data_IF_975937468851
#
_entry.id   IF_975937468851
#
_cell.length_a   1.000
_cell.length_b   1.000
_cell.length_c   1.000
_cell.angle_alpha   90.00
_cell.angle_beta   90.00
_cell.angle_gamma   90.00
#
_symmetry.space_group_name_H-M   'P 1'
#
loop_
_entity.id
_entity.type
_entity.pdbx_description
1 polymer ?
#
# COMPACT_ATOMS: atom_id res chain seq x y z
N UNK A 1 34.27 -14.00 19.55
CA UNK A 1 33.95 -13.54 18.50
C UNK A 1 32.62 -14.26 17.76
N UNK A 2 32.08 -15.12 18.61
CA UNK A 2 30.96 -16.22 18.07
C UNK A 2 29.44 -15.21 18.55
N UNK A 3 29.81 -14.74 19.70
CA UNK A 3 28.08 -13.77 20.43
C UNK A 3 28.07 -12.85 19.38
N UNK A 4 28.86 -12.16 18.65
CA UNK A 4 28.83 -10.96 17.77
C UNK A 4 27.14 -11.57 16.65
N UNK A 5 28.51 -12.52 15.96
CA UNK A 5 27.51 -13.01 14.43
C UNK A 5 25.74 -13.67 15.28
N UNK A 6 25.46 -14.39 16.21
CA UNK A 6 24.21 -14.48 17.02
C UNK A 6 23.32 -13.30 17.13
N UNK A 7 24.35 -12.28 17.81
CA UNK A 7 23.34 -10.87 18.14
C UNK A 7 22.87 -10.45 16.72
N UNK A 8 23.45 -10.35 15.70
CA UNK A 8 23.08 -9.87 14.44
C UNK A 8 22.08 -10.64 13.93
N UNK A 9 21.99 -11.93 13.97
CA UNK A 9 20.94 -12.70 13.59
C UNK A 9 19.38 -12.73 13.82
N UNK A 10 19.72 -12.41 15.31
CA UNK A 10 18.54 -11.86 16.00
C UNK A 10 17.78 -10.28 15.62
N UNK A 11 18.93 -9.62 15.22
CA UNK A 11 18.00 -8.28 14.38
C UNK A 11 17.27 -8.12 13.68
N UNK A 12 17.70 -8.96 12.42
CA UNK A 12 17.18 -9.52 11.31
C UNK A 12 15.58 -10.04 11.24
N UNK A 13 15.21 -10.73 12.13
CA UNK A 13 13.92 -11.37 13.05
C UNK A 13 12.80 -10.67 12.85
N UNK A 14 12.96 -9.33 12.86
CA UNK A 14 11.76 -8.53 13.73
C UNK A 14 11.23 -7.60 12.40
N UNK A 15 11.29 -7.71 11.11
CA UNK A 15 10.61 -6.82 10.08
C UNK A 15 9.61 -7.60 9.16
N UNK A 16 9.62 -8.48 10.03
CA UNK A 16 8.10 -9.47 9.33
C UNK A 16 7.08 -9.48 10.64
N UNK A 17 6.83 -8.45 10.50
CA UNK A 17 5.55 -8.31 11.28
C UNK A 17 4.04 -8.78 10.02
N UNK A 18 4.07 -9.87 9.71
CA UNK A 18 2.56 -9.64 9.30
C UNK A 18 1.56 -9.52 9.90
N UNK A 19 0.66 -8.44 9.75
CA UNK A 19 -0.84 -8.44 9.88
C UNK A 19 -1.39 -9.48 9.65
N UNK A 20 -1.43 -10.59 10.85
CA UNK A 20 -2.58 -11.31 10.28
C UNK A 20 -3.80 -10.77 11.00
N UNK A 21 -4.63 -9.95 10.35
CA UNK A 21 -6.05 -9.49 11.00
C UNK A 21 -7.10 -11.03 10.17
N UNK A 22 -7.30 -11.79 11.45
CA UNK A 22 -8.35 -12.82 11.26
C UNK A 22 -9.63 -12.10 10.47
N UNK A 23 -9.92 -12.12 9.32
CA UNK A 23 -11.19 -11.80 8.69
C UNK A 23 -11.98 -12.21 9.18
N UNK A 24 -13.12 -12.24 10.00
CA UNK A 24 -14.08 -13.02 10.29
C UNK A 24 -15.27 -12.02 9.59
N UNK A 25 -15.93 -12.72 8.80
CA UNK A 25 -17.31 -12.00 8.03
C UNK A 25 -17.16 -12.91 7.07
N UNK A 26 -17.55 -13.78 5.98
CA UNK A 26 -19.20 -14.13 6.23
C UNK A 26 -20.13 -12.92 5.73
N UNK A 27 -20.33 -13.73 4.76
CA UNK A 27 -21.15 -12.96 2.78
C UNK A 27 -21.28 -11.30 3.26
N UNK A 28 -20.90 -10.54 3.77
CA UNK A 28 -21.31 -9.09 3.88
C UNK A 28 -22.26 -8.90 3.03
N UNK A 29 -23.58 -8.92 2.69
CA UNK A 29 -24.08 -7.89 2.11
C UNK A 29 -23.94 -6.63 2.14
N UNK A 30 -23.60 -6.02 1.07
CA UNK A 30 -22.97 -4.46 1.02
C UNK A 30 -23.74 -3.64 2.04
N UNK A 31 -22.85 -3.12 3.10
CA UNK A 31 -23.52 -2.55 4.11
C UNK A 31 -23.56 -1.28 4.08
N UNK A 32 -24.73 -0.66 3.60
CA UNK A 32 -25.38 0.47 3.54
C UNK A 32 -24.79 1.37 5.05
N UNK A 33 -24.00 2.12 5.46
CA UNK A 33 -24.14 3.12 6.47
C UNK A 33 -25.13 4.15 6.24
N UNK A 34 -26.13 4.55 6.99
CA UNK A 34 -26.94 5.62 6.55
C UNK A 34 -26.74 6.91 7.66
N UNK A 35 -25.64 7.63 7.39
CA UNK A 35 -25.28 9.12 8.22
C UNK A 35 -26.56 9.90 8.77
N UNK A 36 -25.79 10.73 9.96
CA UNK A 36 -26.73 11.52 10.51
C UNK A 36 -27.56 13.02 9.27
N UNK A 37 -26.79 12.61 8.41
CA UNK A 37 -27.02 13.58 6.88
C UNK A 37 -27.93 13.41 5.59
N UNK A 38 -28.44 12.05 6.07
CA UNK A 38 -28.96 10.96 4.87
C UNK A 38 -27.74 10.76 3.58
N UNK A 39 -26.10 10.87 4.10
CA UNK A 39 -25.77 10.59 3.45
C UNK A 39 -25.71 8.80 2.75
N UNK A 40 -25.51 7.90 2.20
CA UNK A 40 -25.53 6.94 2.06
C UNK A 40 -23.58 6.27 1.86
N UNK A 41 -23.42 5.94 3.19
CA UNK A 41 -22.02 5.41 3.06
C UNK A 41 -21.60 4.09 2.51
N UNK A 42 -20.41 4.05 1.42
CA UNK A 42 -20.14 2.72 0.97
C UNK A 42 -18.82 1.91 1.96
N UNK A 43 -18.69 0.93 2.27
CA UNK A 43 -17.79 0.12 2.45
C UNK A 43 -16.54 -0.25 1.44
N UNK A 44 -15.33 0.25 1.09
CA UNK A 44 -14.31 0.04 0.48
C UNK A 44 -12.96 -0.02 1.05
N UNK A 45 -12.36 -1.33 0.15
CA UNK A 45 -10.76 -1.63 0.79
C UNK A 45 -9.64 -0.84 0.25
N UNK A 46 -8.71 0.09 0.83
CA UNK A 46 -7.75 -0.15 0.05
C UNK A 46 -6.74 -0.21 0.71
N UNK A 47 -5.61 -0.92 -0.09
CA UNK A 47 -4.31 -1.62 0.08
C UNK A 47 -3.09 -1.10 -0.72
N UNK A 48 -2.16 -1.74 -0.56
CA UNK A 48 -0.92 -1.09 -1.40
C UNK A 48 0.00 0.11 -1.04
N UNK A 49 0.88 0.59 -1.54
CA UNK A 49 1.11 1.70 -1.84
C UNK A 49 0.67 2.99 -1.23
N UNK A 50 0.01 3.19 -0.15
CA UNK A 50 -0.90 4.58 0.38
C UNK A 50 -0.08 4.74 1.81
N UNK A 51 -0.34 5.78 2.13
CA UNK A 51 0.16 6.26 4.14
C UNK A 51 -0.92 5.57 4.77
N UNK A 52 -2.13 5.25 4.68
CA UNK A 52 -2.75 4.46 5.45
C UNK A 52 -3.66 2.90 4.94
N UNK A 53 -3.41 2.05 4.59
CA UNK A 53 -3.97 1.06 4.03
C UNK A 53 -4.89 0.53 5.13
N UNK A 54 -6.31 0.35 4.60
CA UNK A 54 -7.38 -0.36 5.74
C UNK A 54 -8.70 -0.45 4.85
N UNK A 55 -9.64 -0.42 5.82
CA UNK A 55 -11.13 -0.63 5.05
C UNK A 55 -11.67 1.18 5.59
N UNK A 56 -12.48 1.42 4.87
CA UNK A 56 -12.68 2.62 4.51
C UNK A 56 -14.14 2.61 4.36
N UNK A 57 -14.84 3.31 5.25
CA UNK A 57 -16.40 4.12 5.16
C UNK A 57 -16.94 5.29 4.33
N UNK A 58 -16.82 5.38 3.44
CA UNK A 58 -16.90 6.72 2.69
C UNK A 58 -18.29 6.99 2.26
N UNK A 59 -18.87 8.16 1.61
CA UNK A 59 -20.22 8.50 0.76
C UNK A 59 -20.18 8.03 -0.36
N UNK A 60 -20.99 7.40 -0.81
CA UNK A 60 -21.31 6.68 -2.15
C UNK A 60 -20.92 7.40 -3.50
N UNK A 61 -20.38 8.96 -3.50
CA UNK A 61 -20.21 10.12 -4.46
C UNK A 61 -19.06 10.18 -4.15
N UNK A 62 -18.24 9.21 -3.43
CA UNK A 62 -16.22 9.86 -3.90
C UNK A 62 -15.95 8.97 -4.88
N UNK A 63 -15.20 9.67 -5.51
CA UNK A 63 -14.32 8.43 -6.15
C UNK A 63 -12.64 8.55 -5.84
N UNK A 64 -12.04 7.88 -6.36
CA UNK A 64 -10.76 7.11 -6.17
C UNK A 64 -9.46 8.12 -5.64
N UNK A 65 -9.54 9.74 -5.86
CA UNK A 65 -8.90 10.58 -5.53
C UNK A 65 -9.40 11.20 -3.88
N UNK A 66 -10.52 10.91 -3.82
CA UNK A 66 -11.63 11.47 -2.63
C UNK A 66 -11.13 10.49 -1.07
N UNK A 67 -10.89 9.21 -1.86
CA UNK A 67 -10.50 7.77 -1.22
C UNK A 67 -8.86 7.88 -0.96
N UNK A 68 -8.40 8.08 -1.95
CA UNK A 68 -6.95 8.22 -1.68
C UNK A 68 -6.45 9.53 -0.64
N UNK A 69 -6.93 10.79 -0.90
CA UNK A 69 -6.83 12.06 -0.07
C UNK A 69 -7.50 12.05 1.75
N UNK A 70 -8.26 10.81 1.90
CA UNK A 70 -8.78 10.49 3.14
C UNK A 70 -7.73 9.17 3.56
N UNK A 71 -6.86 8.97 2.97
CA UNK A 71 -5.58 7.84 3.12
C UNK A 71 -4.47 8.56 4.05
N UNK A 72 -4.67 9.73 3.46
CA UNK A 72 -3.46 10.43 3.81
C UNK A 72 -2.22 10.65 2.18
N UNK A 73 -3.44 10.31 1.41
CA UNK A 73 -2.53 10.15 0.05
C UNK A 73 -1.53 9.17 -0.07
N UNK A 74 -1.23 8.88 -1.27
CA UNK A 74 -0.26 7.97 -2.38
C UNK A 74 1.35 8.36 -1.42
N UNK A 75 1.91 7.01 -1.71
CA UNK A 75 3.04 7.17 -0.90
C UNK A 75 3.92 7.20 -1.90
N UNK A 76 5.82 7.57 -1.63
CA UNK A 76 6.77 8.00 -2.64
C UNK A 76 6.41 6.81 -4.15
N UNK A 77 6.16 5.74 -3.17
CA UNK A 77 6.51 4.51 -3.70
C UNK A 77 5.76 3.95 -4.98
N UNK A 78 4.21 4.76 -5.02
CA UNK A 78 3.16 4.59 -5.54
C UNK A 78 3.25 5.02 -7.05
N UNK A 79 3.02 3.68 -7.51
CA UNK A 79 2.01 3.98 -9.07
C UNK A 79 0.57 4.70 -9.39
N UNK A 80 1.25 5.37 -9.58
CA UNK A 80 -0.45 6.40 -10.17
C UNK A 80 -1.00 5.97 -11.09
N UNK A 81 -0.72 5.08 -12.21
CA UNK A 81 -0.87 5.05 -13.39
C UNK A 81 -0.88 3.62 -13.58
N UNK A 82 -0.89 2.97 -12.48
CA UNK A 82 -1.02 1.49 -12.55
C UNK A 82 -2.21 1.20 -11.12
N UNK A 83 -3.11 1.67 -10.98
CA UNK A 83 -4.13 1.52 -9.70
C UNK A 83 -5.43 1.05 -9.94
N UNK A 84 -5.87 -0.24 -9.82
CA UNK A 84 -6.52 -1.08 -9.81
C UNK A 84 -7.61 -1.29 -9.12
N UNK A 85 -8.65 -1.17 -9.10
CA UNK A 85 -10.43 -1.21 -8.78
C UNK A 85 -10.72 -2.99 -9.14
N UNK A 86 -11.11 -3.44 -8.20
CA UNK A 86 -11.49 -5.17 -8.27
C UNK A 86 -13.09 -4.94 -7.20
N UNK A 87 -14.30 -5.19 -8.28
CA UNK A 87 -14.89 -4.91 -7.83
C UNK A 87 -15.66 -6.99 -7.41
N UNK A 88 -16.53 -6.85 -6.64
CA UNK A 88 -17.61 -8.34 -6.56
C UNK A 88 -17.89 -9.25 -7.83
N UNK A 89 -17.93 -8.78 -8.90
CA UNK A 89 -18.48 -9.46 -10.14
C UNK A 89 -17.18 -9.82 -10.94
N UNK A 90 -15.92 -9.81 -10.31
CA UNK A 90 -14.69 -10.29 -10.76
C UNK A 90 -14.16 -8.79 -11.90
N UNK A 91 -14.93 -8.28 -11.84
CA UNK A 91 -14.22 -7.13 -13.08
C UNK A 91 -13.31 -6.30 -12.38
N UNK A 92 -12.01 -5.92 -13.47
CA UNK A 92 -10.77 -5.51 -13.12
C UNK A 92 -11.13 -4.06 -13.70
N UNK A 93 -10.67 -3.09 -13.18
CA UNK A 93 -10.95 -1.52 -13.80
C UNK A 93 -9.29 -1.38 -13.45
N UNK A 94 -8.63 -0.44 -14.53
CA UNK A 94 -7.26 0.13 -14.10
C UNK A 94 -7.46 1.26 -14.61
N UNK A 95 -7.15 2.18 -13.07
CA UNK A 95 -6.99 3.51 -13.28
C UNK A 95 -6.27 4.27 -13.40
N UNK A 96 -5.72 5.22 -14.08
CA UNK A 96 -4.72 6.09 -14.33
C UNK A 96 -4.56 7.77 -14.20
N UNK A 97 -4.65 7.40 -12.51
CA UNK A 97 -4.44 8.46 -11.85
C UNK A 97 -3.56 9.66 -12.05
N UNK A 98 -2.55 9.13 -12.24
CA UNK A 98 -1.20 10.27 -12.93
C UNK A 98 -2.08 11.57 -13.93
N UNK A 99 -2.89 10.23 -14.64
CA UNK A 99 -2.81 11.22 -16.18
C UNK A 99 -4.57 11.98 -15.44
N UNK A 100 -5.35 11.62 -14.34
CA UNK A 100 -6.17 12.18 -14.01
C UNK A 100 -5.26 13.84 -13.08
N UNK A 101 -4.50 14.23 -12.45
CA UNK A 101 -3.98 14.99 -11.84
C UNK A 101 -3.31 16.34 -12.76
N UNK A 102 -2.78 15.87 -13.95
CA UNK A 102 -2.02 16.22 -14.71
C UNK A 102 -3.41 16.83 -16.14
N UNK A 103 -4.46 16.78 -15.84
CA UNK A 103 -5.19 16.62 -16.86
C UNK A 103 -6.51 17.40 -16.04
N UNK A 104 -6.69 17.14 -15.10
CA UNK A 104 -8.00 17.44 -14.32
C UNK A 104 -9.49 16.76 -14.81
N UNK A 105 -9.09 15.91 -15.86
CA UNK A 105 -10.69 15.21 -16.56
C UNK A 105 -10.99 14.19 -15.63
N UNK A 106 -12.44 14.79 -15.01
CA UNK A 106 -13.21 14.03 -14.68
C UNK A 106 -13.49 13.07 -15.28
N UNK A 107 -13.74 12.24 -16.37
CA UNK A 107 -13.77 11.67 -17.17
C UNK A 107 -13.05 10.38 -16.75
N UNK A 108 -12.14 10.34 -16.35
CA UNK A 108 -10.99 9.24 -16.10
C UNK A 108 -11.21 9.22 -14.63
N UNK A 109 -12.77 9.30 -13.82
CA UNK A 109 -12.60 9.21 -12.30
C UNK A 109 -13.38 7.89 -12.88
N UNK A 110 -13.41 7.18 -11.71
CA UNK A 110 -14.00 5.60 -12.00
C UNK A 110 -15.21 6.09 -10.46
N UNK A 111 -16.45 6.05 -10.24
CA UNK A 111 -17.41 5.86 -9.00
C UNK A 111 -17.01 4.84 -8.52
N UNK A 112 -17.30 4.75 -7.18
CA UNK A 112 -16.88 3.61 -6.19
C UNK A 112 -17.84 2.65 -5.89
N UNK A 113 -18.26 1.52 -5.79
CA UNK A 113 -18.82 0.82 -5.17
C UNK A 113 -18.55 -0.42 -4.16
N UNK A 114 -19.58 -0.49 -3.26
CA UNK A 114 -19.51 -1.28 -1.92
C UNK A 114 -19.09 -2.66 -2.20
N UNK A 115 -18.09 -2.87 -1.57
CA UNK A 115 -16.94 -3.83 -1.56
C UNK A 115 -15.90 -3.84 -2.86
N UNK A 116 -15.70 -2.28 -3.01
CA UNK A 116 -14.58 -2.28 -4.37
C UNK A 116 -13.11 -2.74 -3.52
N UNK A 117 -11.89 -3.42 -4.35
CA UNK A 117 -10.55 -3.71 -3.41
C UNK A 117 -9.98 -2.79 -4.44
N UNK A 118 -9.46 -1.46 -3.67
CA UNK A 118 -8.95 -0.65 -4.92
C UNK A 118 -7.33 -0.86 -3.83
N UNK A 119 -6.22 -1.26 -5.20
CA UNK A 119 -4.92 -1.83 -4.61
C UNK A 119 -3.92 -0.74 -5.47
N UNK A 120 -3.18 -0.34 -4.68
CA UNK A 120 -2.87 0.78 -5.47
C UNK A 120 -1.17 0.10 -5.52
N UNK A 121 -0.48 -0.01 -6.83
CA UNK A 121 0.53 -0.77 -6.94
C UNK A 121 2.24 -0.21 -6.79
N UNK A 122 2.89 -0.55 -5.52
CA UNK A 122 4.13 -0.13 -5.70
C UNK A 122 5.51 -0.34 -6.72
N UNK A 123 6.25 0.63 -6.88
CA UNK A 123 7.48 0.67 -7.69
C UNK A 123 8.07 -0.75 -6.77
N UNK A 124 8.52 -1.96 -8.41
CA UNK A 124 9.33 -3.09 -7.88
C UNK A 124 10.94 -2.57 -7.65
N UNK A 125 10.56 -1.50 -8.17
CA UNK A 125 12.52 -0.27 -8.18
C UNK A 125 12.67 -0.23 -6.86
N UNK A 126 12.10 -0.13 -6.24
CA UNK A 126 11.93 -0.03 -4.36
C UNK A 126 12.62 -0.53 -3.59
N UNK A 127 11.97 -2.03 -4.02
CA UNK A 127 12.07 -3.30 -3.45
C UNK A 127 13.88 -3.38 -3.37
N UNK A 128 13.91 -3.21 -5.06
CA UNK A 128 15.33 -3.79 -5.38
C UNK A 128 16.40 -2.44 -4.39
N UNK A 129 16.17 -1.29 -4.34
CA UNK A 129 16.60 0.14 -3.93
C UNK A 129 17.17 -0.32 -2.38
N UNK A 130 15.97 -1.11 -1.74
CA UNK A 130 16.77 -1.34 -0.50
C UNK A 130 17.52 -2.34 -0.20
N UNK A 131 17.24 -3.75 -1.55
CA UNK A 131 18.02 -4.67 -1.38
C UNK A 131 19.89 -4.34 -1.67
N UNK A 132 20.05 -2.94 -2.69
CA UNK A 132 20.87 -2.57 -3.26
C UNK A 132 21.58 -1.82 -1.69
N UNK A 133 21.09 -0.74 -1.27
CA UNK A 133 21.47 -0.36 0.09
C UNK A 133 22.10 -1.07 0.66
N UNK A 134 21.22 -2.22 1.21
CA UNK A 134 21.75 -3.82 2.42
C UNK A 134 22.93 -4.31 1.77
N UNK A 135 22.91 -4.19 0.48
CA UNK A 135 24.44 -4.88 -0.05
C UNK A 135 25.90 -3.79 -0.13
N UNK A 136 25.30 -2.50 -0.20
CA UNK A 136 26.89 -1.77 -0.04
C UNK A 136 26.81 -1.40 1.46
N UNK A 137 26.05 -1.49 2.12
CA UNK A 137 26.27 -1.17 3.52
C UNK A 137 27.05 -2.75 3.86
N UNK A 138 26.86 -3.56 3.60
CA UNK A 138 27.30 -4.95 3.96
C UNK A 138 28.76 -4.64 3.56
N UNK A 139 29.07 -4.01 2.48
CA UNK A 139 30.37 -4.10 1.67
C UNK A 139 31.02 -3.19 1.93
N UNK A 140 30.36 -2.09 2.34
CA UNK A 140 31.30 -1.20 3.52
C UNK A 140 32.01 -1.75 4.71
N UNK A 141 31.16 -2.78 5.27
CA UNK A 141 31.74 -2.99 6.49
C UNK A 141 32.59 -4.77 6.76
N UNK A 142 32.37 -5.08 5.29
CA UNK A 142 33.45 -5.85 5.01
C UNK A 142 34.98 -5.34 4.53
N UNK A 143 34.33 -4.44 3.84
CA UNK A 143 36.06 -3.71 3.81
C UNK A 143 36.65 -3.28 4.65
N UNK A 144 36.05 -2.80 5.43
CA UNK A 144 36.76 -1.96 7.07
C UNK A 144 37.41 -3.33 7.99
N UNK A 145 36.96 -4.29 8.06
CA UNK A 145 36.98 -5.87 8.35
C UNK A 145 38.59 -5.93 7.78
N UNK A 146 38.27 -5.65 6.50
CA UNK A 146 39.68 -6.40 6.32
C UNK A 146 40.84 -5.73 6.15
N UNK A 147 40.72 -4.42 5.97
CA UNK A 147 41.40 -3.23 6.44
C UNK A 147 42.07 -3.39 7.55
N UNK A 148 41.03 -3.46 8.02
CA UNK A 148 42.10 -3.58 10.00
C UNK A 148 42.45 -5.28 10.29
N UNK A 149 42.34 -5.89 9.42
CA UNK A 149 42.96 -7.18 9.84
C UNK A 149 44.48 -7.38 8.85
N UNK A 150 44.94 -5.73 8.31
CA UNK A 150 45.85 -6.67 7.32
C UNK A 150 47.13 -5.34 7.69
N UNK A 151 46.46 -4.51 9.13
CA UNK A 151 47.62 -3.99 10.35
C UNK A 151 47.90 -4.74 11.15
#
# INVERSE_FOLDING_TARGET
MKHLIVALLLLVGSFSYAQDQSYSGGDRAAQYILGDSDVLLISVNLWGNVLKPGIYSVPSAFNIIDLLSSAGGPTRSARLNDVRIVRKNQEVITVDIEKYVKTGNQDLLVPLQPGDVIIVSGSISDIFGRVVGFMRDLAIIVNVVLLASRI
#
